data_IF_975688398075
#
_entry.id   IF_975688398075
#
_cell.length_a   1.000
_cell.length_b   1.000
_cell.length_c   1.000
_cell.angle_alpha   90.00
_cell.angle_beta   90.00
_cell.angle_gamma   90.00
#
_symmetry.space_group_name_H-M   'P 1'
#
loop_
_entity.id
_entity.type
_entity.pdbx_description
1 polymer ?
#
# COMPACT_ATOMS: atom_id res chain seq x y z
N UNK A 1 9.82 51.58 -46.90
CA UNK A 1 10.80 51.09 -47.01
C UNK A 1 11.93 50.94 -45.72
N UNK A 2 11.79 49.67 -44.82
CA UNK A 2 11.97 49.56 -43.99
C UNK A 2 11.25 47.80 -43.30
N UNK A 3 12.85 46.77 -43.76
CA UNK A 3 11.96 45.21 -43.58
C UNK A 3 12.67 45.04 -41.97
N UNK A 4 11.43 44.45 -41.40
CA UNK A 4 11.90 44.06 -39.80
C UNK A 4 12.41 42.57 -40.42
N UNK A 5 13.56 42.54 -39.53
CA UNK A 5 14.01 40.82 -39.54
C UNK A 5 13.58 40.74 -38.05
N UNK A 6 12.57 39.17 -38.00
CA UNK A 6 11.69 38.79 -37.06
C UNK A 6 13.32 37.76 -36.66
N UNK A 7 13.81 37.84 -35.79
CA UNK A 7 14.11 36.98 -35.14
C UNK A 7 14.11 35.90 -34.92
N UNK A 8 14.01 34.39 -35.04
CA UNK A 8 13.41 32.87 -34.83
C UNK A 8 14.33 32.33 -33.94
N UNK A 9 14.08 32.60 -32.46
CA UNK A 9 14.84 31.92 -31.98
C UNK A 9 14.57 30.38 -31.49
N UNK A 10 15.45 29.34 -31.97
CA UNK A 10 14.38 28.03 -31.81
C UNK A 10 14.80 27.63 -30.54
N UNK A 11 13.90 27.40 -29.13
CA UNK A 11 13.78 26.69 -28.28
C UNK A 11 13.72 25.60 -27.76
N UNK A 12 15.09 25.24 -27.51
CA UNK A 12 15.87 23.97 -27.52
C UNK A 12 14.98 23.14 -26.62
N UNK A 13 14.02 22.42 -26.78
CA UNK A 13 14.18 21.42 -25.82
C UNK A 13 14.92 20.64 -25.31
N UNK A 14 15.39 20.52 -24.31
CA UNK A 14 16.06 18.86 -24.09
C UNK A 14 15.62 17.88 -24.17
N UNK A 15 15.95 16.63 -24.18
CA UNK A 15 14.85 15.64 -23.76
C UNK A 15 15.34 15.87 -22.46
N UNK A 16 14.38 15.60 -21.89
CA UNK A 16 14.34 14.79 -20.11
C UNK A 16 14.87 13.47 -20.50
N UNK A 17 16.00 13.02 -20.63
CA UNK A 17 16.38 11.47 -20.51
C UNK A 17 15.91 11.00 -19.32
N UNK A 18 14.78 10.54 -18.93
CA UNK A 18 14.87 9.83 -17.47
C UNK A 18 15.33 8.44 -18.42
N UNK A 19 16.43 8.06 -17.67
CA UNK A 19 17.53 7.28 -17.81
C UNK A 19 17.01 6.20 -16.63
N UNK A 20 15.87 5.58 -16.43
CA UNK A 20 15.82 4.49 -16.06
C UNK A 20 16.93 3.68 -15.95
N UNK A 21 17.99 3.66 -15.00
CA UNK A 21 19.07 2.94 -15.10
C UNK A 21 18.41 2.15 -14.26
N UNK A 22 18.13 0.71 -14.47
CA UNK A 22 17.94 -0.51 -13.98
C UNK A 22 19.40 -1.27 -13.61
N UNK A 23 20.50 -0.54 -13.73
CA UNK A 23 21.92 -0.82 -13.45
C UNK A 23 21.77 -1.21 -11.72
N UNK A 24 21.72 -2.56 -11.05
CA UNK A 24 21.79 -3.00 -9.71
C UNK A 24 23.29 -1.93 -9.15
N UNK A 25 22.90 -1.01 -8.34
CA UNK A 25 23.76 -0.26 -7.90
C UNK A 25 24.60 -1.12 -6.52
N UNK A 26 25.68 -1.19 -6.34
CA UNK A 26 26.40 -1.67 -4.71
C UNK A 26 27.17 -0.88 -4.65
N UNK A 27 26.46 0.43 -3.36
CA UNK A 27 27.38 1.22 -2.85
C UNK A 27 27.36 1.06 -1.37
N UNK A 28 28.54 1.32 -0.50
CA UNK A 28 28.35 1.09 0.87
C UNK A 28 27.11 1.88 1.90
N UNK A 29 26.42 2.78 1.02
CA UNK A 29 25.09 3.26 1.31
C UNK A 29 24.00 3.50 0.85
N UNK A 30 23.89 2.60 -0.74
CA UNK A 30 23.09 2.73 -1.46
C UNK A 30 23.33 1.42 -1.92
N UNK A 31 22.58 0.70 -2.05
CA UNK A 31 21.89 -0.59 -2.74
C UNK A 31 20.95 -0.99 -3.05
N UNK A 32 20.88 -1.60 -4.62
CA UNK A 32 19.35 -1.11 -5.00
C UNK A 32 19.41 -2.92 -6.46
N UNK A 33 18.45 -3.05 -6.36
CA UNK A 33 18.11 -4.41 -7.39
C UNK A 33 16.86 -4.24 -8.13
N UNK A 34 16.40 -4.97 -9.33
CA UNK A 34 14.91 -4.68 -9.68
C UNK A 34 14.11 -4.45 -9.35
N UNK A 35 14.11 -4.47 -7.54
CA UNK A 35 12.52 -4.28 -7.16
C UNK A 35 13.23 -3.64 -6.11
N UNK A 36 13.79 -3.31 -5.27
CA UNK A 36 13.94 -2.79 -3.79
C UNK A 36 15.35 -1.68 -3.69
N UNK A 37 15.23 -0.97 -3.39
CA UNK A 37 16.44 0.02 -2.97
C UNK A 37 16.79 0.08 -1.50
N UNK A 38 17.49 -0.32 -0.63
CA UNK A 38 18.21 0.56 0.56
C UNK A 38 19.10 1.69 0.20
N UNK A 39 18.98 2.32 1.08
CA UNK A 39 19.07 3.41 1.79
C UNK A 39 19.98 3.65 3.24
N UNK A 40 21.11 3.95 3.64
CA UNK A 40 21.86 4.10 4.79
C UNK A 40 21.67 5.72 4.92
N UNK A 41 21.02 6.14 5.70
CA UNK A 41 20.87 7.44 6.13
C UNK A 41 20.87 7.93 7.70
N UNK A 42 21.21 9.22 7.80
CA UNK A 42 21.55 9.60 9.24
C UNK A 42 19.95 9.36 9.51
N UNK A 43 19.98 8.90 11.37
CA UNK A 43 18.30 8.99 11.93
C UNK A 43 17.96 10.72 12.24
N UNK A 44 16.40 10.78 12.70
CA UNK A 44 15.84 11.90 12.67
C UNK A 44 16.88 12.90 14.08
N UNK A 45 17.12 12.53 15.08
CA UNK A 45 18.12 12.62 16.24
C UNK A 45 19.39 12.99 15.61
N UNK A 46 20.44 12.95 14.60
CA UNK A 46 21.76 12.62 13.79
C UNK A 46 22.52 12.36 14.99
N UNK A 47 22.16 11.54 15.83
CA UNK A 47 23.45 11.12 16.59
C UNK A 47 23.47 9.67 16.32
N UNK A 48 23.01 8.92 14.81
CA UNK A 48 22.99 7.17 14.90
C UNK A 48 23.12 7.37 13.40
N UNK A 49 22.47 6.29 12.51
CA UNK A 49 22.49 5.92 11.03
C UNK A 49 20.94 4.79 11.39
N UNK A 50 20.69 4.87 10.25
CA UNK A 50 19.09 4.12 10.24
C UNK A 50 19.40 3.60 8.05
N UNK A 51 18.43 2.60 7.73
CA UNK A 51 18.63 2.13 6.51
C UNK A 51 16.95 2.28 5.94
N UNK A 52 16.36 3.06 5.04
CA UNK A 52 15.23 3.08 3.92
C UNK A 52 15.76 1.96 3.47
N UNK A 53 14.32 1.20 3.65
CA UNK A 53 13.94 0.43 1.88
C UNK A 53 12.80 0.80 1.33
N UNK A 54 12.82 0.91 0.19
CA UNK A 54 11.98 1.66 -0.79
C UNK A 54 11.52 0.74 -1.61
N UNK A 55 10.18 0.25 -2.00
CA UNK A 55 10.65 -0.52 -3.21
C UNK A 55 10.17 0.31 -4.97
N UNK A 56 10.98 -0.13 -5.94
CA UNK A 56 11.07 0.84 -7.24
C UNK A 56 9.60 0.91 -7.33
N UNK A 57 9.54 2.49 -7.66
CA UNK A 57 8.72 3.49 -8.42
C UNK A 57 7.69 3.59 -7.04
N UNK A 58 7.60 3.07 -5.79
CA UNK A 58 7.39 3.90 -5.12
C UNK A 58 8.00 5.11 -4.15
N UNK A 59 7.24 6.24 -3.87
CA UNK A 59 7.96 7.71 -3.23
C UNK A 59 8.28 7.50 -1.63
N UNK A 60 7.59 6.54 -1.20
CA UNK A 60 7.83 6.42 0.15
C UNK A 60 8.93 5.28 0.66
N UNK A 61 8.79 5.08 1.82
CA UNK A 61 10.05 3.55 2.35
C UNK A 61 8.74 2.61 2.85
N UNK A 62 8.52 1.62 2.69
CA UNK A 62 8.07 0.57 2.81
C UNK A 62 8.67 0.17 4.31
N UNK A 63 9.84 0.11 5.07
CA UNK A 63 10.40 0.16 5.76
C UNK A 63 11.87 1.34 6.78
N UNK A 64 11.68 1.55 7.49
CA UNK A 64 12.67 2.60 8.18
C UNK A 64 13.18 2.17 9.06
N UNK A 65 14.60 1.67 9.74
CA UNK A 65 14.90 0.50 10.91
C UNK A 65 16.18 1.14 10.91
N UNK A 66 16.53 1.00 12.43
CA UNK A 66 18.11 1.28 12.80
C UNK A 66 18.86 0.91 12.67
N UNK A 67 19.92 1.40 11.76
CA UNK A 67 21.22 0.55 11.35
C UNK A 67 22.47 0.79 12.69
N UNK A 68 22.44 -0.10 13.41
CA UNK A 68 23.11 -0.51 14.88
C UNK A 68 24.36 -0.87 14.76
N UNK A 69 24.72 -1.44 13.36
CA UNK A 69 25.81 -2.20 13.28
C UNK A 69 26.69 -1.91 12.80
N UNK A 70 27.62 -1.64 14.01
CA UNK A 70 29.09 -0.64 13.99
C UNK A 70 29.71 -0.57 15.14
N UNK A 71 30.88 -0.61 15.65
CA UNK A 71 31.19 -0.14 16.60
C UNK A 71 31.78 1.11 16.95
N UNK A 72 31.72 2.03 15.29
CA UNK A 72 31.98 3.41 15.15
C UNK A 72 30.43 4.36 14.85
N UNK A 73 30.29 5.27 15.75
CA UNK A 73 28.61 6.04 15.30
C UNK A 73 29.34 7.18 14.15
N UNK A 74 30.14 7.20 13.76
CA UNK A 74 30.50 8.31 12.34
C UNK A 74 30.50 7.39 11.53
N UNK A 75 30.99 6.07 11.12
CA UNK A 75 30.64 5.55 10.22
C UNK A 75 30.07 4.29 10.20
N UNK A 76 29.05 3.83 9.46
CA UNK A 76 27.90 2.68 9.66
C UNK A 76 28.85 2.07 8.81
N UNK A 77 28.40 0.72 8.90
CA UNK A 77 28.80 -0.61 8.60
C UNK A 77 28.04 -0.66 7.28
N UNK A 78 29.13 -0.58 6.20
CA UNK A 78 28.40 -0.95 4.47
C UNK A 78 27.61 -2.17 4.49
N UNK A 79 26.67 -1.28 3.56
CA UNK A 79 25.62 -2.63 2.72
C UNK A 79 26.46 -3.81 2.41
N UNK A 80 26.26 -4.94 2.76
CA UNK A 80 26.62 -6.27 1.88
C UNK A 80 25.45 -6.85 1.24
N UNK A 81 25.91 -8.19 0.28
CA UNK A 81 24.93 -9.07 0.11
C UNK A 81 24.04 -9.56 1.56
N UNK A 82 24.70 -10.34 2.21
CA UNK A 82 23.54 -10.98 3.46
C UNK A 82 22.84 -9.89 3.95
N UNK A 83 23.44 -8.68 4.23
CA UNK A 83 22.59 -7.52 4.68
C UNK A 83 21.34 -6.82 4.12
N UNK A 84 21.58 -7.12 2.88
CA UNK A 84 20.65 -6.07 1.92
C UNK A 84 19.63 -7.71 1.72
N UNK A 85 19.93 -8.94 1.21
CA UNK A 85 19.18 -9.44 1.36
C UNK A 85 18.13 -9.83 2.72
N UNK A 86 18.67 -9.80 3.92
CA UNK A 86 17.80 -9.57 4.92
C UNK A 86 16.97 -8.49 5.32
N UNK A 87 17.29 -7.31 5.00
CA UNK A 87 16.30 -6.14 4.94
C UNK A 87 15.67 -6.15 3.31
N UNK A 88 15.60 -6.98 2.70
CA UNK A 88 14.21 -7.30 1.89
C UNK A 88 13.68 -8.29 2.17
N UNK A 89 14.05 -9.41 2.82
CA UNK A 89 12.95 -10.24 3.33
C UNK A 89 12.26 -9.44 4.99
N UNK A 90 12.77 -8.41 5.80
CA UNK A 90 11.94 -7.77 6.16
C UNK A 90 11.24 -6.96 5.89
N UNK A 91 11.57 -5.99 4.88
CA UNK A 91 10.90 -4.70 4.24
C UNK A 91 9.27 -5.76 3.20
N UNK A 92 9.72 -7.16 2.56
CA UNK A 92 8.68 -8.00 2.39
C UNK A 92 7.66 -8.22 3.40
N UNK A 93 7.96 -8.95 4.03
CA UNK A 93 7.39 -9.00 5.56
C UNK A 93 6.62 -7.76 6.06
N UNK A 94 7.22 -7.07 6.31
CA UNK A 94 6.15 -5.41 6.89
C UNK A 94 4.89 -5.22 5.85
N UNK A 95 5.35 -5.17 4.62
CA UNK A 95 4.40 -4.97 3.16
C UNK A 95 3.72 -6.31 3.04
N UNK A 96 4.00 -7.52 3.43
CA UNK A 96 2.72 -8.65 3.44
C UNK A 96 1.96 -8.31 4.44
N UNK A 97 2.21 -7.82 5.77
CA UNK A 97 1.78 -7.40 7.14
C UNK A 97 0.46 -6.33 6.84
N UNK A 98 0.99 -5.26 6.52
CA UNK A 98 0.40 -4.43 6.06
C UNK A 98 -0.67 -4.25 5.03
N UNK A 99 -0.95 -5.24 3.82
CA UNK A 99 -1.86 -5.27 2.60
C UNK A 99 -2.71 -6.31 3.56
N UNK A 100 -2.22 -7.47 4.43
CA UNK A 100 -3.28 -8.08 5.13
C UNK A 100 -4.09 -7.78 5.65
N UNK A 101 -3.77 -6.10 7.03
CA UNK A 101 -4.15 -5.39 7.36
C UNK A 101 -5.35 -4.69 6.93
N UNK A 102 -4.72 -3.80 5.75
CA UNK A 102 -5.83 -3.32 4.90
C UNK A 102 -7.11 -4.37 4.27
N UNK A 103 -6.22 -5.46 3.75
CA UNK A 103 -7.16 -6.24 3.27
C UNK A 103 -8.36 -6.69 4.31
N UNK A 104 -8.10 -6.60 5.36
CA UNK A 104 -9.23 -7.21 6.61
C UNK A 104 -9.88 -6.13 6.94
N UNK A 105 -9.52 -5.09 6.78
CA UNK A 105 -10.35 -3.32 7.12
C UNK A 105 -11.38 -3.12 6.29
N UNK A 106 -10.86 -3.54 4.65
CA UNK A 106 -11.75 -3.19 3.76
C UNK A 106 -12.88 -4.47 3.28
N UNK A 107 -12.45 -5.24 3.84
CA UNK A 107 -12.85 -7.20 3.39
C UNK A 107 -13.51 -7.31 4.83
N UNK A 108 -14.77 -7.27 5.48
CA UNK A 108 -15.22 -7.81 6.33
C UNK A 108 -16.27 -8.74 6.47
N UNK A 109 -16.58 -9.73 7.07
CA UNK A 109 -17.57 -10.88 6.97
C UNK A 109 -17.86 -11.53 8.47
N UNK A 110 -19.45 -12.00 7.97
CA UNK A 110 -20.05 -12.27 9.54
C UNK A 110 -20.60 -13.13 9.00
N UNK A 111 -20.89 -14.56 9.83
CA UNK A 111 -22.04 -15.66 9.59
C UNK A 111 -22.59 -15.65 10.48
N UNK A 112 -24.46 -15.71 10.05
CA UNK A 112 -25.25 -15.46 10.88
C UNK A 112 -26.63 -16.84 10.72
N UNK A 113 -27.20 -16.80 11.43
CA UNK A 113 -28.06 -17.70 11.25
C UNK A 113 -29.53 -16.80 11.68
N UNK A 114 -30.40 -16.91 10.57
CA UNK A 114 -31.74 -16.48 10.66
C UNK A 114 -32.39 -16.88 11.55
N UNK A 115 -34.07 -16.84 12.39
CA UNK A 115 -34.90 -17.32 12.72
C UNK A 115 -35.24 -18.71 11.96
N UNK A 116 -35.27 -18.80 10.90
CA UNK A 116 -35.98 -19.87 10.27
C UNK A 116 -34.35 -20.49 10.03
N UNK A 117 -33.20 -20.55 10.94
CA UNK A 117 -32.29 -21.84 11.02
C UNK A 117 -31.59 -21.48 9.75
N UNK A 118 -31.26 -21.10 8.93
CA UNK A 118 -30.79 -20.33 7.36
C UNK A 118 -29.51 -20.03 7.69
N UNK A 119 -28.42 -20.63 7.56
CA UNK A 119 -27.14 -19.99 8.01
C UNK A 119 -26.70 -18.74 6.56
N UNK A 120 -26.36 -18.08 6.76
CA UNK A 120 -25.85 -17.20 5.33
C UNK A 120 -24.50 -16.29 6.11
N UNK A 121 -23.87 -15.79 5.05
CA UNK A 121 -22.76 -15.59 5.31
C UNK A 121 -22.61 -13.79 4.70
N UNK A 122 -22.60 -12.86 5.58
CA UNK A 122 -22.82 -11.61 4.94
C UNK A 122 -21.55 -11.06 4.80
N UNK A 123 -21.36 -10.26 3.60
CA UNK A 123 -19.50 -9.86 3.49
C UNK A 123 -19.76 -7.93 3.49
N UNK A 124 -19.10 -7.33 3.77
CA UNK A 124 -18.71 -6.06 3.91
C UNK A 124 -17.79 -5.55 2.94
N UNK A 125 -17.59 -5.26 1.87
CA UNK A 125 -16.85 -4.75 1.00
C UNK A 125 -16.14 -2.90 0.63
N UNK A 126 -15.52 -2.87 0.90
CA UNK A 126 -15.19 -1.26 0.86
C UNK A 126 -14.44 -1.55 0.17
N UNK A 127 -14.18 -0.26 -0.87
CA UNK A 127 -12.96 0.09 -2.02
C UNK A 127 -13.07 1.63 -1.59
N UNK A 128 -11.90 2.16 -1.20
CA UNK A 128 -11.17 3.69 -1.37
C UNK A 128 -11.31 4.26 -2.86
N UNK A 129 -12.06 5.19 -3.44
CA UNK A 129 -11.61 5.94 -4.41
C UNK A 129 -11.53 7.33 -3.46
N UNK A 130 -10.85 8.37 -4.98
CA UNK A 130 -9.99 9.26 -4.83
C UNK A 130 -11.17 10.55 -4.24
N UNK A 131 -12.52 10.55 -4.61
CA UNK A 131 -13.51 10.95 -4.39
C UNK A 131 -14.39 10.69 -2.75
N UNK A 132 -14.46 9.95 -2.50
CA UNK A 132 -14.55 8.97 -1.11
C UNK A 132 -14.44 7.36 -1.52
N UNK A 133 -14.88 6.59 0.28
CA UNK A 133 -14.89 5.36 -0.18
C UNK A 133 -16.82 4.59 -0.79
N UNK A 134 -16.45 3.71 -1.30
CA UNK A 134 -17.66 3.20 -1.71
C UNK A 134 -17.67 1.66 -0.66
N UNK A 135 -18.97 1.48 -0.06
CA UNK A 135 -19.06 0.01 0.53
C UNK A 135 -20.33 -0.88 -0.14
N UNK A 136 -20.04 -1.87 -0.10
CA UNK A 136 -21.30 -2.89 -0.66
C UNK A 136 -21.31 -3.80 0.36
N UNK A 137 -22.77 -4.20 0.85
CA UNK A 137 -23.06 -5.58 1.48
C UNK A 137 -23.50 -6.47 0.53
N UNK A 138 -23.26 -7.75 0.73
CA UNK A 138 -23.51 -9.24 -0.54
C UNK A 138 -24.00 -10.05 1.24
N UNK A 139 -24.87 -10.84 0.63
CA UNK A 139 -25.58 -12.10 1.83
C UNK A 139 -25.40 -13.08 0.40
N UNK A 140 -24.63 -13.98 0.92
CA UNK A 140 -24.84 -15.39 0.58
C UNK A 140 -25.26 -16.46 1.36
N UNK A 141 -25.65 -17.78 0.75
CA UNK A 141 -26.31 -18.65 1.32
C UNK A 141 -25.06 -19.60 1.51
N UNK A 142 -25.15 -20.69 2.32
CA UNK A 142 -23.97 -22.18 2.78
C UNK A 142 -23.28 -22.34 1.13
N UNK A 143 -23.94 -22.75 0.17
CA UNK A 143 -23.52 -23.14 -1.51
C UNK A 143 -22.56 -21.68 -2.22
N UNK A 144 -22.77 -20.85 -1.38
CA UNK A 144 -21.78 -19.73 -1.79
C UNK A 144 -22.55 -18.64 -3.04
N UNK A 145 -23.85 -19.63 -3.53
CA UNK A 145 -25.01 -18.37 -4.10
C UNK A 145 -25.14 -17.18 -3.02
N UNK A 146 -25.08 -15.74 -3.77
CA UNK A 146 -25.38 -14.76 -3.67
C UNK A 146 -26.63 -14.58 -3.95
N UNK A 147 -27.68 -13.71 -2.11
CA UNK A 147 -28.84 -13.75 -2.43
C UNK A 147 -28.96 -12.56 -2.21
N UNK A 148 -27.95 -11.63 -2.02
CA UNK A 148 -28.16 -9.90 -2.34
C UNK A 148 -27.09 -9.40 -1.72
N UNK A 149 -27.24 -8.14 -3.02
CA UNK A 149 -26.20 -7.13 -2.87
C UNK A 149 -26.94 -5.81 -2.74
N UNK A 150 -26.80 -5.12 -1.91
CA UNK A 150 -27.14 -3.33 -1.41
C UNK A 150 -26.02 -2.73 -1.07
N UNK A 151 -25.84 -1.26 -1.24
CA UNK A 151 -24.46 0.10 -1.51
C UNK A 151 -25.28 -0.16 0.44
N UNK A 152 -24.04 0.22 1.25
CA UNK A 152 -23.81 0.67 2.47
C UNK A 152 -22.49 1.81 2.80
N UNK A 153 -23.22 2.67 3.84
CA UNK A 153 -22.00 3.87 4.11
C UNK A 153 -20.80 2.91 4.11
N UNK A 154 -19.37 3.81 3.78
CA UNK A 154 -18.52 3.14 4.11
C UNK A 154 -17.99 2.75 5.72
N UNK A 155 -18.76 3.90 6.88
CA UNK A 155 -18.66 3.97 8.11
C UNK A 155 -19.65 2.59 8.84
N UNK A 156 -19.90 2.20 7.91
CA UNK A 156 -20.91 0.67 8.27
C UNK A 156 -20.40 -0.07 9.17
N UNK A 157 -20.60 -0.54 10.37
CA UNK A 157 -20.29 -1.65 11.89
C UNK A 157 -21.00 -2.91 11.02
N UNK A 158 -19.95 -3.80 10.41
CA UNK A 158 -20.52 -5.16 10.26
C UNK A 158 -20.59 -5.84 11.19
N UNK A 159 -21.49 -6.33 11.72
CA UNK A 159 -21.73 -6.96 13.38
C UNK A 159 -22.87 -8.28 12.71
N UNK A 160 -22.70 -8.68 13.60
CA UNK A 160 -23.75 -10.19 13.23
C UNK A 160 -25.37 -9.53 13.61
N UNK A 161 -25.53 -8.86 14.63
CA UNK A 161 -26.20 -8.33 14.85
C UNK A 161 -26.93 -7.33 13.91
N UNK A 162 -26.18 -6.12 12.91
CA UNK A 162 -26.52 -5.70 12.24
C UNK A 162 -26.49 -5.75 10.48
N UNK A 163 -26.18 -7.11 10.63
CA UNK A 163 -26.32 -8.30 9.28
C UNK A 163 -27.17 -8.89 9.55
N UNK A 164 -27.77 -9.61 10.73
CA UNK A 164 -28.88 -10.34 10.71
C UNK A 164 -30.52 -8.95 10.58
N UNK A 165 -30.02 -7.72 11.21
CA UNK A 165 -30.95 -6.84 11.23
C UNK A 165 -31.48 -6.58 9.54
N UNK A 166 -30.29 -6.51 8.69
CA UNK A 166 -30.17 -6.48 7.40
C UNK A 166 -30.90 -7.31 6.63
N UNK A 167 -30.99 -8.39 6.83
CA UNK A 167 -31.47 -9.73 6.25
C UNK A 167 -32.78 -9.63 6.84
N UNK A 168 -33.11 -9.55 8.04
CA UNK A 168 -34.53 -9.18 8.25
C UNK A 168 -35.47 -7.57 7.87
N UNK A 169 -34.96 -7.10 7.07
CA UNK A 169 -35.57 -6.25 6.60
C UNK A 169 -35.26 -6.09 5.27
N UNK A 170 -35.78 -7.48 4.85
CA UNK A 170 -35.41 -7.83 3.44
C UNK A 170 -34.19 -7.47 2.38
N UNK A 171 -33.54 -6.98 2.60
CA UNK A 171 -32.22 -6.29 2.08
C UNK A 171 -32.30 -5.09 1.83
N UNK A 172 -32.90 -4.14 2.39
CA UNK A 172 -33.43 -3.16 2.44
C UNK A 172 -31.99 -2.29 2.54
N UNK A 173 -31.79 -1.05 1.69
CA UNK A 173 -30.56 -0.15 1.26
C UNK A 173 -30.59 0.45 3.14
N UNK A 174 -29.24 0.20 3.78
CA UNK A 174 -28.98 1.14 4.62
C UNK A 174 -28.48 2.71 3.98
N UNK A 175 -29.10 3.98 5.02
CA UNK A 175 -28.59 4.91 4.76
C UNK A 175 -28.03 5.24 5.13
#
# INVERSE_FOLDING_TARGET
>A
MRRMLCAFFPFCSAPMTDTDDDTPIHEPRLWSDERWTARVIKNEDDDGWAVSMTLQGEAEPALVGPWTMGRDKKNPKPLDVSAFNTLVKTASEVLRRHEQQLHAQLNKNVTITTAQGQRLRVALVIVPDEEGATATLSAQDELGEELARAPAPPSFKLTPASALAWVESGFERLH
#
